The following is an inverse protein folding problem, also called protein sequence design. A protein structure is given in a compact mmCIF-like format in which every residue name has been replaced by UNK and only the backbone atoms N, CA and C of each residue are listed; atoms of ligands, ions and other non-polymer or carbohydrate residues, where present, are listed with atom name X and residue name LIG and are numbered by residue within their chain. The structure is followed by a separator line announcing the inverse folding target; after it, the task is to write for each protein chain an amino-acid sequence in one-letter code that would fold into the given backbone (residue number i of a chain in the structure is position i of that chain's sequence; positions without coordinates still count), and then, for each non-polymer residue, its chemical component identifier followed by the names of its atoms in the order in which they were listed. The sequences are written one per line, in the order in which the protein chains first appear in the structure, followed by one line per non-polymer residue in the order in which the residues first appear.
data_IF_719592294560
#
_entry.id   IF_719592294560
#
_cell.length_a   1.000
_cell.length_b   1.000
_cell.length_c   1.000
_cell.angle_alpha   90.00
_cell.angle_beta   90.00
_cell.angle_gamma   90.00
#
_symmetry.space_group_name_H-M   'P 1'
#
loop_
_entity.id
_entity.type
_entity.pdbx_description
1 polymer ?
#
# COMPACT_ATOMS: atom_id res chain seq x y z
N UNK A 1 9.94 -14.85 19.14
CA UNK A 1 11.09 -14.36 18.38
C UNK A 1 11.88 -14.93 18.05
N UNK A 2 12.44 -15.73 16.92
CA UNK A 2 13.66 -16.62 16.99
C UNK A 2 14.71 -16.20 15.74
N UNK A 3 15.82 -16.70 16.31
CA UNK A 3 17.26 -16.38 15.32
C UNK A 3 16.73 -16.69 13.67
N UNK A 4 17.23 -16.11 13.04
CA UNK A 4 16.62 -15.76 11.78
C UNK A 4 17.69 -17.60 11.23
N UNK A 5 16.83 -18.27 10.33
CA UNK A 5 17.26 -19.87 9.89
C UNK A 5 17.35 -19.53 8.10
N UNK A 6 18.36 -20.26 7.05
CA UNK A 6 18.72 -20.04 5.98
C UNK A 6 17.28 -20.76 5.22
N UNK A 7 16.49 -21.69 6.11
CA UNK A 7 15.15 -22.97 5.31
C UNK A 7 14.34 -21.29 5.48
N UNK A 8 14.11 -20.35 6.70
CA UNK A 8 12.90 -19.43 6.18
C UNK A 8 12.71 -18.33 5.35
N UNK A 9 14.10 -18.66 4.14
CA UNK A 9 13.95 -17.99 2.63
C UNK A 9 13.41 -16.65 2.82
N UNK A 10 13.72 -15.78 3.87
CA UNK A 10 13.13 -14.89 3.67
C UNK A 10 14.24 -13.55 3.02
N UNK A 11 13.16 -12.79 2.09
CA UNK A 11 13.14 -12.05 1.80
C UNK A 11 12.91 -11.01 1.33
N UNK A 12 12.52 -10.38 2.91
CA UNK A 12 12.26 -9.12 2.79
C UNK A 12 12.99 -8.96 4.50
N UNK A 13 13.57 -7.57 4.81
CA UNK A 13 13.83 -7.05 5.86
C UNK A 13 13.21 -5.89 6.53
N UNK A 14 12.95 -5.88 7.65
CA UNK A 14 12.65 -4.02 8.00
C UNK A 14 13.88 -2.91 8.03
N UNK A 15 13.31 -2.34 7.86
CA UNK A 15 14.63 -1.10 8.24
C UNK A 15 15.04 -0.96 9.40
N UNK A 16 14.21 -1.29 10.26
CA UNK A 16 14.43 -1.17 12.21
C UNK A 16 14.13 -2.35 12.59
N UNK A 17 14.71 -1.93 13.89
CA UNK A 17 14.91 -3.27 14.98
C UNK A 17 13.02 -3.50 15.51
N UNK A 18 12.65 -4.74 15.27
CA UNK A 18 11.14 -5.06 15.74
C UNK A 18 11.55 -4.77 17.29
N UNK A 19 10.73 -3.88 18.64
CA UNK A 19 10.43 -3.83 19.53
C UNK A 19 9.45 -4.18 19.84
N UNK A 20 8.70 -5.31 20.68
CA UNK A 20 7.47 -5.18 21.16
C UNK A 20 6.85 -4.18 22.00
N UNK A 21 7.26 -3.68 22.63
CA UNK A 21 6.71 -2.82 23.53
C UNK A 21 6.77 -1.60 22.99
N UNK A 22 7.32 -0.99 21.61
CA UNK A 22 7.59 0.34 21.30
C UNK A 22 5.86 0.76 21.62
N UNK A 23 6.27 2.22 21.49
CA UNK A 23 4.80 2.93 21.15
C UNK A 23 4.76 3.81 20.09
N UNK A 24 3.60 4.69 19.82
CA UNK A 24 4.02 5.71 18.47
C UNK A 24 3.26 6.70 18.76
N UNK A 25 3.09 7.78 20.23
CA UNK A 25 1.93 8.51 20.20
C UNK A 25 1.97 9.90 19.38
N UNK A 26 3.28 10.31 18.52
CA UNK A 26 3.24 11.39 17.08
C UNK A 26 2.36 10.62 16.23
N UNK A 27 2.60 9.71 15.99
CA UNK A 27 2.10 8.89 14.61
C UNK A 27 -0.07 8.66 15.02
N UNK A 28 -0.03 8.57 16.20
CA UNK A 28 -1.54 8.16 16.77
C UNK A 28 -2.28 9.79 17.18
N UNK A 29 -1.81 10.42 17.73
CA UNK A 29 -1.92 12.07 17.26
C UNK A 29 -2.01 12.50 15.63
N UNK A 30 -1.08 12.20 15.40
CA UNK A 30 -1.43 12.67 13.60
C UNK A 30 -2.48 11.65 13.05
N UNK A 31 -2.41 10.81 13.24
CA UNK A 31 -3.72 9.84 12.44
C UNK A 31 -5.27 10.32 13.57
N UNK A 32 -4.94 10.12 14.35
CA UNK A 32 -6.86 11.11 14.65
C UNK A 32 -6.87 11.78 13.64
N UNK A 33 -6.04 13.01 14.12
CA UNK A 33 -6.64 14.22 13.44
C UNK A 33 -6.86 14.07 11.73
N UNK A 34 -5.78 13.28 11.37
CA UNK A 34 -6.15 13.02 9.33
C UNK A 34 -7.02 12.20 9.10
N UNK A 35 -7.78 11.01 10.29
CA UNK A 35 -8.49 9.79 10.26
C UNK A 35 -9.23 10.02 11.02
N UNK A 36 -9.82 10.46 11.92
CA UNK A 36 -10.77 10.58 12.83
C UNK A 36 -11.29 9.14 13.33
N UNK A 37 -11.97 8.65 12.59
CA UNK A 37 -12.44 7.55 12.32
C UNK A 37 -11.73 6.10 12.86
N UNK A 38 -11.79 5.62 13.80
CA UNK A 38 -11.11 4.57 14.11
C UNK A 38 -10.98 3.07 12.99
N UNK A 39 -12.42 2.53 12.99
CA UNK A 39 -12.38 1.61 12.10
C UNK A 39 -11.84 2.09 10.56
N UNK A 40 -11.84 3.58 10.04
CA UNK A 40 -11.36 3.72 9.03
C UNK A 40 -9.54 3.55 8.93
N UNK A 41 -8.86 3.94 10.41
CA UNK A 41 -7.43 3.49 10.76
C UNK A 41 -7.30 2.40 10.63
N UNK A 42 -8.49 1.16 11.30
CA UNK A 42 -8.04 0.02 11.30
C UNK A 42 -7.51 -0.90 10.03
N UNK A 43 -8.73 -0.29 8.95
CA UNK A 43 -8.81 -0.78 7.73
C UNK A 43 -7.61 -0.25 7.09
N UNK A 44 -6.57 1.03 7.41
CA UNK A 44 -5.57 1.13 7.18
C UNK A 44 -4.53 0.53 7.56
N UNK A 45 -4.24 0.32 8.69
CA UNK A 45 -3.25 -0.79 9.44
C UNK A 45 -3.28 -2.34 9.17
N UNK A 46 -4.45 -2.72 8.69
CA UNK A 46 -5.12 -3.96 8.10
C UNK A 46 -4.58 -4.18 6.22
N UNK A 47 -4.55 -3.06 5.63
CA UNK A 47 -4.08 -3.15 4.21
C UNK A 47 -2.34 -3.06 4.43
N UNK A 48 -1.71 -2.59 5.75
CA UNK A 48 -0.22 -2.27 5.16
C UNK A 48 0.42 -3.46 5.77
N UNK A 49 -0.53 -3.98 6.90
CA UNK A 49 -0.29 -5.92 7.13
C UNK A 49 -0.44 -6.66 5.86
N UNK A 50 -1.37 -6.63 5.18
CA UNK A 50 -2.12 -7.66 4.14
C UNK A 50 -0.49 -7.22 3.00
N UNK A 51 0.27 -6.37 2.95
CA UNK A 51 0.97 -6.30 2.02
C UNK A 51 2.54 -7.47 1.95
N UNK A 52 2.07 -7.43 3.59
CA UNK A 52 3.33 -8.64 4.41
C UNK A 52 2.74 -10.43 3.83
N UNK A 53 1.34 -10.11 3.83
CA UNK A 53 0.98 -11.67 3.33
C UNK A 53 1.22 -11.82 1.82
N UNK A 54 1.84 -13.19 1.47
CA UNK A 54 2.19 -13.43 0.04
C UNK A 54 0.28 -13.81 -0.32
N UNK A 55 0.28 -13.53 -2.14
CA UNK A 55 -1.50 -13.91 -2.36
C UNK A 55 -1.09 -15.54 -2.24
N UNK A 56 -0.40 -16.56 -2.46
CA UNK A 56 -0.82 -17.41 -2.24
C UNK A 56 -1.29 -17.88 -0.88
N UNK A 57 -1.41 -16.84 0.22
CA UNK A 57 -1.59 -17.53 1.78
C UNK A 57 -2.84 -16.80 1.97
N UNK A 58 -3.03 -15.66 1.01
CA UNK A 58 -4.62 -14.50 2.05
C UNK A 58 -4.77 -14.33 0.50
N UNK A 59 -5.89 -14.60 -0.59
CA UNK A 59 -6.37 -13.35 -1.83
C UNK A 59 -7.73 -12.76 -1.43
N UNK A 60 -7.43 -11.62 -0.71
CA UNK A 60 -8.45 -10.93 -0.57
C UNK A 60 -9.18 -10.19 -1.51
N UNK A 61 -8.11 -9.87 -3.28
CA UNK A 61 -9.01 -9.46 -4.11
C UNK A 61 -8.97 -7.42 -4.00
N UNK A 62 -8.38 -6.73 -3.11
CA UNK A 62 -8.57 -5.87 -2.53
C UNK A 62 -7.88 -5.16 -2.97
N UNK A 63 -7.88 -3.76 -2.92
CA UNK A 63 -6.64 -2.46 -3.48
C UNK A 63 -7.75 -1.21 -2.07
N UNK A 64 -6.48 -0.09 -2.31
CA UNK A 64 -6.55 1.12 -1.60
C UNK A 64 -6.89 1.98 -2.17
N UNK A 65 -7.53 3.01 -2.25
CA UNK A 65 -7.07 4.65 -2.68
C UNK A 65 -7.36 5.11 -1.37
N UNK A 66 -6.54 6.09 -1.10
CA UNK A 66 -6.49 7.04 -0.14
C UNK A 66 -7.33 8.58 -0.92
N UNK A 67 -8.59 8.20 -0.76
CA UNK A 67 -9.13 9.83 -1.41
C UNK A 67 -9.29 10.88 -0.72
N UNK A 68 -8.98 12.34 -1.04
CA UNK A 68 -9.34 13.71 -0.67
C UNK A 68 -8.30 14.73 -1.15
N UNK A 69 -8.98 16.20 -0.98
CA UNK A 69 -8.08 16.99 -1.43
C UNK A 69 -6.69 17.27 -0.98
N UNK A 70 -6.02 18.56 -1.50
CA UNK A 70 -4.88 18.26 -1.03
C UNK A 70 -4.48 18.71 0.22
N UNK A 71 -3.50 18.56 1.20
CA UNK A 71 -3.20 18.68 2.47
C UNK A 71 -3.73 18.35 3.04
N UNK A 72 -4.00 17.17 3.42
CA UNK A 72 -4.87 16.13 4.30
C UNK A 72 -4.08 14.96 4.88
N UNK A 73 -2.91 14.99 5.03
CA UNK A 73 -1.87 13.96 5.36
C UNK A 73 -1.93 12.45 4.47
N UNK A 74 -2.59 12.34 3.10
CA UNK A 74 -1.78 11.37 2.18
C UNK A 74 -0.20 10.85 2.01
N UNK A 75 0.41 12.42 1.87
CA UNK A 75 2.00 12.36 1.07
C UNK A 75 2.15 11.74 2.51
N UNK A 76 2.13 11.77 3.61
CA UNK A 76 2.84 11.48 5.47
C UNK A 76 2.85 9.77 5.20
N UNK A 77 1.32 9.65 5.16
CA UNK A 77 0.90 8.30 5.30
C UNK A 77 1.99 7.60 3.69
N UNK A 78 2.17 7.98 2.91
CA UNK A 78 3.14 7.47 1.55
C UNK A 78 3.94 7.36 1.75
N UNK A 79 4.70 8.46 3.05
CA UNK A 79 6.31 7.84 3.01
C UNK A 79 6.35 7.02 4.14
N UNK A 80 5.26 6.71 5.02
CA UNK A 80 5.92 6.12 6.08
C UNK A 80 5.32 4.72 5.59
N UNK A 81 4.35 4.54 4.64
CA UNK A 81 4.45 2.62 4.31
C UNK A 81 5.19 2.35 3.63
N UNK A 82 6.25 3.24 2.58
CA UNK A 82 7.28 2.92 2.37
C UNK A 82 8.53 2.67 2.73
N UNK A 83 8.12 3.55 4.65
CA UNK A 83 9.77 3.31 5.37
C UNK A 83 9.06 1.84 6.28
N UNK A 84 7.86 1.53 6.20
CA UNK A 84 7.60 0.37 6.84
C UNK A 84 8.20 -0.96 6.45
N UNK A 85 7.60 -0.95 4.90
CA UNK A 85 7.73 -1.42 3.86
C UNK A 85 9.42 -1.96 3.33
N UNK A 86 10.05 -0.84 3.47
CA UNK A 86 11.31 -1.05 2.92
C UNK A 86 10.91 -0.35 1.31
N UNK A 87 12.10 0.92 0.86
CA UNK A 87 11.99 1.70 0.18
C UNK A 87 12.16 0.35 -1.45
N UNK A 88 12.80 -0.25 -1.41
CA UNK A 88 12.58 -1.16 -2.50
C UNK A 88 12.48 -1.99 -2.83
N UNK A 89 11.30 -2.00 -2.37
CA UNK A 89 9.96 -3.13 -1.73
C UNK A 89 8.51 -2.87 -2.25
N UNK A 90 8.77 -1.30 -2.28
CA UNK A 90 7.64 -0.16 -3.24
C UNK A 90 8.00 0.48 -4.45
N UNK A 91 7.00 0.09 -5.48
CA UNK A 91 6.91 0.70 -6.81
C UNK A 91 5.90 1.56 -6.42
N UNK A 92 6.37 3.18 -7.50
CA UNK A 92 4.88 4.07 -7.48
C UNK A 92 4.55 4.30 -8.79
N UNK A 93 4.23 3.56 -9.45
CA UNK A 93 3.57 3.42 -10.77
C UNK A 93 1.98 3.79 -11.19
N UNK A 94 1.84 5.03 -11.79
CA UNK A 94 0.66 4.89 -12.32
C UNK A 94 -0.28 3.88 -12.60
N UNK A 95 -1.78 3.67 -12.22
CA UNK A 95 -2.92 2.84 -12.69
C UNK A 95 -2.71 2.86 -14.64
N UNK A 96 -2.52 3.47 -15.04
CA UNK A 96 -2.26 3.63 -16.50
C UNK A 96 -0.70 3.26 -16.72
N UNK A 97 -0.06 3.30 -15.96
CA UNK A 97 1.38 3.12 -16.78
C UNK A 97 1.39 1.33 -16.48
N UNK A 98 0.92 0.81 -15.03
CA UNK A 98 0.46 -0.68 -15.06
C UNK A 98 -0.44 -1.04 -16.11
N UNK A 99 -1.59 -0.24 -16.91
CA UNK A 99 -2.53 -1.13 -18.01
C UNK A 99 -1.91 -1.10 -19.01
N UNK A 100 -0.83 -0.26 -19.09
CA UNK A 100 -0.55 0.04 -20.90
C UNK A 100 1.02 -0.85 -20.94
N UNK A 101 1.63 -0.71 -20.36
CA UNK A 101 3.30 -1.02 -20.20
C UNK A 101 3.37 -2.26 -19.75
N UNK A 102 3.65 -3.46 -20.27
CA UNK A 102 4.19 -4.69 -20.13
C UNK A 102 5.50 -4.48 -19.38
N UNK A 103 6.75 -4.25 -19.33
CA UNK A 103 7.87 -3.48 -18.60
C UNK A 103 7.79 -3.25 -17.37
N UNK A 104 6.77 -2.00 -17.40
CA UNK A 104 6.35 -1.49 -16.00
C UNK A 104 5.42 -2.51 -15.16
N UNK A 105 4.13 -3.73 -15.90
CA UNK A 105 4.29 -4.67 -15.00
C UNK A 105 5.66 -5.73 -14.54
N UNK A 106 6.57 -5.74 -14.86
CA UNK A 106 7.69 -6.86 -14.65
C UNK A 106 8.58 -6.27 -13.56
N UNK A 107 8.21 -4.66 -13.55
CA UNK A 107 8.77 -4.43 -11.86
C UNK A 107 8.12 -4.53 -11.22
N UNK A 108 6.72 -5.04 -10.94
CA UNK A 108 6.33 -5.82 -9.76
C UNK A 108 6.69 -6.86 -8.83
N UNK A 109 7.22 -7.87 -10.13
CA UNK A 109 8.11 -8.62 -9.77
C UNK A 109 8.86 -8.64 -8.50
N UNK A 110 8.91 -9.65 -7.43
CA UNK A 110 9.65 -9.64 -6.04
C UNK A 110 8.95 -8.01 -4.96
N UNK A 111 7.68 -7.48 -5.60
CA UNK A 111 7.64 -6.16 -4.59
C UNK A 111 6.31 -6.96 -3.87
N UNK A 112 6.46 -5.68 -2.63
CA UNK A 112 5.22 -5.89 -1.53
C UNK A 112 3.90 -4.78 -2.03
N UNK A 113 4.05 -3.87 -2.26
CA UNK A 113 3.54 -2.62 -2.96
C UNK A 113 3.86 -2.09 -4.29
N UNK A 114 2.78 -1.70 -4.95
CA UNK A 114 2.95 -0.26 -5.46
C UNK A 114 1.60 0.42 -5.21
N UNK A 115 2.61 1.69 -4.38
CA UNK A 115 1.83 3.02 -4.18
C UNK A 115 2.28 4.66 -5.14
N UNK A 116 1.49 4.66 -5.81
CA UNK A 116 1.55 5.73 -6.35
C UNK A 116 0.82 6.88 -6.18
N UNK A 117 1.11 8.35 -5.90
CA UNK A 117 0.68 9.27 -5.83
C UNK A 117 -0.85 10.05 -6.54
N UNK A 118 -0.86 9.08 -7.37
CA UNK A 118 -1.43 9.23 -8.88
C UNK A 118 -2.03 8.37 -9.50
N UNK A 119 -3.25 8.24 -9.61
CA UNK A 119 -4.29 7.58 -10.68
C UNK A 119 -3.78 7.24 -11.48
N UNK A 120 -3.04 8.50 -12.50
CA UNK A 120 -2.76 9.16 -14.27
C UNK A 120 -4.04 9.21 -14.73
N UNK A 121 -3.72 8.84 -16.30
CA UNK A 121 -5.04 9.29 -17.19
C UNK A 121 -5.95 7.96 -17.26
N UNK A 122 -6.14 7.61 -18.60
CA UNK A 122 -6.55 6.73 -18.58
C UNK A 122 -6.89 4.99 -18.30
N UNK A 123 -7.20 4.13 -17.57
CA UNK A 123 -6.90 2.88 -17.11
C UNK A 123 -7.13 1.92 -17.95
N UNK A 124 -6.84 0.69 -18.60
CA UNK A 124 -7.24 -0.39 -18.42
C UNK A 124 -8.39 -1.27 -17.48
N UNK A 125 -9.57 -1.13 -17.09
CA UNK A 125 -10.15 -1.55 -15.73
C UNK A 125 -9.75 -3.30 -15.54
N UNK A 126 -9.76 -3.87 -16.87
CA UNK A 126 -9.98 -5.35 -16.74
C UNK A 126 -7.84 -5.61 -16.74
N UNK A 127 -7.42 -5.16 -17.02
CA UNK A 127 -5.58 -5.03 -16.32
C UNK A 127 -5.73 -4.82 -15.08
N UNK A 128 -6.40 -4.01 -14.64
CA UNK A 128 -6.28 -3.31 -13.46
C UNK A 128 -7.11 -4.56 -12.15
N UNK A 129 -8.19 -5.37 -12.83
CA UNK A 129 -8.76 -6.01 -12.16
C UNK A 129 -8.03 -7.38 -12.17
N UNK A 130 -7.27 -7.84 -13.06
CA UNK A 130 -6.60 -9.29 -13.37
C UNK A 130 -5.22 -8.85 -12.16
N UNK A 131 -4.28 -7.45 -12.11
CA UNK A 131 -3.42 -7.30 -10.99
C UNK A 131 -3.91 -7.59 -10.07
N UNK A 132 -4.87 -6.82 -9.35
CA UNK A 132 -5.49 -6.59 -8.09
C UNK A 132 -6.10 -8.14 -7.84
N UNK A 133 -6.43 -8.79 -8.26
CA UNK A 133 -6.89 -10.33 -8.48
C UNK A 133 -5.82 -11.28 -8.21
N UNK A 134 -4.42 -10.63 -8.71
CA UNK A 134 -3.12 -11.80 -8.38
C UNK A 134 -3.60 -12.97 -9.81
N UNK A 135 -4.08 -12.36 -10.95
CA UNK A 135 -4.22 -13.47 -11.79
C UNK A 135 -3.05 -13.44 -12.67
N UNK A 136 -2.33 -14.25 -13.05
CA UNK A 136 -1.26 -14.75 -14.29
C UNK A 136 -1.11 -13.22 -15.47
N UNK A 137 -0.04 -12.55 -15.42
CA UNK A 137 -0.46 -11.42 -16.61
C UNK A 137 0.48 -11.58 -17.39
N UNK A 138 0.90 -11.22 -18.43
CA UNK A 138 2.57 -10.87 -19.23
C UNK A 138 2.83 -9.77 -19.19
N UNK A 139 4.28 -9.89 -19.05
CA UNK A 139 4.89 -8.93 -18.65
C UNK A 139 6.74 -8.97 -19.59
N UNK A 140 7.02 -8.14 -20.25
CA UNK A 140 8.35 -7.61 -20.48
C UNK A 140 9.17 -7.43 -19.80
N UNK A 141 10.40 -7.90 -20.10
CA UNK A 141 11.15 -7.01 -19.41
C UNK A 141 12.67 -6.63 -20.67
N UNK A 142 13.12 -5.78 -20.67
CA UNK A 142 14.25 -4.77 -21.42
C UNK A 142 14.83 -5.97 -22.03
N UNK A 143 15.00 -5.98 -23.85
CA UNK A 143 15.96 -6.88 -24.45
C UNK A 143 15.64 -8.51 -24.21
N UNK A 144 14.25 -9.05 -23.27
CA UNK A 144 14.16 -10.36 -23.16
C UNK A 144 12.72 -10.31 -23.70
N UNK A 145 12.32 -11.99 -24.21
CA UNK A 145 11.01 -12.09 -24.37
C UNK A 145 9.80 -12.58 -23.48
N UNK A 146 9.04 -11.79 -24.21
CA UNK A 146 7.29 -12.20 -23.20
C UNK A 146 7.32 -13.18 -22.27
N UNK A 147 7.10 -12.33 -20.87
CA UNK A 147 6.90 -13.76 -20.06
C UNK A 147 5.65 -13.52 -18.89
N UNK A 148 5.27 -14.58 -18.45
CA UNK A 148 4.04 -14.56 -17.24
C UNK A 148 4.35 -13.92 -16.21
N UNK A 149 3.95 -13.82 -15.42
CA UNK A 149 4.05 -13.01 -14.11
C UNK A 149 3.26 -13.69 -13.36
N UNK A 150 3.63 -14.97 -12.41
CA UNK A 150 2.82 -15.82 -12.02
C UNK A 150 2.93 -15.27 -10.24
N UNK A 151 2.15 -15.75 -9.13
CA UNK A 151 2.26 -15.55 -7.87
C UNK A 151 3.20 -14.71 -7.46
N UNK A 152 2.80 -13.21 -7.77
CA UNK A 152 2.81 -12.11 -7.43
C UNK A 152 2.69 -11.92 -5.68
N UNK A 153 3.20 -11.04 -5.26
CA UNK A 153 3.05 -10.83 -3.17
C UNK A 153 2.38 -8.72 -3.88
N UNK A 154 2.76 -8.10 -4.85
CA UNK A 154 2.63 -7.15 -4.76
C UNK A 154 1.03 -6.92 -5.02
N UNK A 155 0.96 -5.70 -3.79
CA UNK A 155 -0.40 -4.95 -3.59
C UNK A 155 -0.25 -3.40 -3.98
N UNK A 156 -1.78 -2.94 -3.77
CA UNK A 156 -1.98 -1.87 -4.48
C UNK A 156 -2.11 -0.43 -3.91
N UNK A 157 -1.88 0.59 -3.75
CA UNK A 157 -2.30 1.65 -3.17
C UNK A 157 -2.30 2.91 -3.67
N UNK A 158 -3.26 3.73 -3.85
CA UNK A 158 -3.39 4.96 -5.02
C UNK A 158 -3.60 6.43 -3.75
N UNK A 159 -2.82 7.37 -3.89
CA UNK A 159 -3.67 8.46 -3.22
C UNK A 159 -4.34 9.31 -4.80
N UNK A 160 -5.35 9.84 -4.56
CA UNK A 160 -6.28 10.46 -5.74
C UNK A 160 -7.04 11.76 -5.09
N UNK A 161 -7.03 12.77 -5.59
CA UNK A 161 -8.40 13.68 -5.26
C UNK A 161 -9.82 13.41 -6.03
N UNK A 162 -9.62 12.88 -7.03
CA UNK A 162 -11.15 12.39 -7.98
C UNK A 162 -11.04 10.68 -8.18
N UNK A 163 -12.07 10.58 -7.67
CA UNK A 163 -11.86 8.95 -8.14
C UNK A 163 -12.61 8.46 -9.60
N UNK A 164 -12.13 7.08 -10.51
CA UNK A 164 -12.40 7.41 -11.60
C UNK A 164 -13.90 6.72 -12.09
N UNK A 165 -14.53 7.92 -13.21
CA UNK A 165 -15.66 8.39 -14.02
C UNK A 165 -16.17 6.39 -13.93
N UNK A 166 -17.50 6.28 -13.77
CA UNK A 166 -18.31 4.98 -14.15
C UNK A 166 -18.07 4.70 -14.96
N UNK A 167 -17.69 5.47 -16.60
CA UNK A 167 -17.61 5.59 -17.81
C UNK A 167 -16.51 4.39 -18.20
N UNK A 168 -15.42 4.54 -16.81
CA UNK A 168 -14.50 3.87 -17.06
C UNK A 168 -14.21 2.57 -16.40
N UNK A 169 -14.76 2.41 -15.45
CA UNK A 169 -15.55 1.75 -14.24
C UNK A 169 -16.51 0.96 -14.30
N UNK A 170 -16.60 -0.41 -14.08
CA UNK A 170 -17.95 -1.08 -13.63
C UNK A 170 -17.81 -1.58 -12.08
N UNK A 171 -19.32 -1.74 -11.75
CA UNK A 171 -19.10 -2.77 -10.47
C UNK A 171 -18.10 -3.95 -10.34
N UNK A 172 -18.25 -4.32 -11.20
CA UNK A 172 -16.67 -5.25 -10.71
C UNK A 172 -15.27 -4.74 -10.27
N UNK A 173 -15.15 -3.37 -11.18
CA UNK A 173 -14.24 -2.47 -11.07
C UNK A 173 -14.09 -1.96 -9.09
N UNK A 174 -15.20 -1.39 -9.00
CA UNK A 174 -15.07 -0.54 -7.60
C UNK A 174 -15.09 -1.35 -6.56
N UNK A 175 -16.10 -2.81 -6.74
CA UNK A 175 -15.91 -4.15 -5.45
C UNK A 175 -14.96 -4.16 -5.19
N UNK A 176 -13.31 -4.17 -5.76
CA UNK A 176 -12.25 -4.40 -5.54
C UNK A 176 -11.36 -3.19 -4.37
N UNK A 177 -11.79 -2.29 -4.88
CA UNK A 177 -11.41 -0.77 -3.67
C UNK A 177 -12.05 -0.52 -2.77
N UNK A 178 -11.07 -0.32 -1.39
CA UNK A 178 -11.40 0.21 -0.48
C UNK A 178 -10.78 1.68 -0.53
N UNK A 179 -12.16 2.68 -0.38
CA UNK A 179 -11.94 3.69 -0.11
C UNK A 179 -11.77 4.55 0.96
N UNK A 180 -10.87 5.22 1.25
CA UNK A 180 -10.53 5.91 2.54
C UNK A 180 -10.80 7.69 2.34
N UNK A 181 -11.93 7.82 2.89
CA UNK A 181 -11.64 9.78 2.93
C UNK A 181 -10.69 10.26 3.60
N UNK A 182 -9.92 11.01 3.03
CA UNK A 182 -9.33 11.67 4.37
C UNK A 182 -9.67 13.45 3.96
N UNK A 183 -10.69 13.78 4.75
CA UNK A 183 -11.36 15.10 4.30
C UNK A 183 -11.32 16.07 4.98
N UNK A 184 -9.97 16.11 6.00
CA UNK A 184 -9.83 16.98 6.94
C UNK A 184 -8.52 17.51 6.48
N UNK A 185 -9.05 19.13 6.07
CA UNK A 185 -7.42 19.70 5.40
C UNK A 185 -6.71 20.30 6.30
N UNK A 186 -5.34 19.93 6.67
CA UNK A 186 -4.86 20.61 7.84
C UNK A 186 -4.18 21.94 7.15
N UNK A 187 -4.46 22.35 8.13
CA UNK A 187 -4.47 24.54 8.15
C UNK A 187 -2.78 24.47 7.83
N UNK A 188 -3.04 26.01 7.53
CA UNK A 188 -1.24 25.85 6.81
C UNK A 188 -0.36 26.00 7.97
N UNK A 189 -0.49 26.98 8.82
CA UNK A 189 0.17 26.80 10.28
C UNK A 189 0.29 26.00 10.99
N UNK A 190 -0.94 24.57 10.72
CA UNK A 190 -0.54 23.17 11.52
C UNK A 190 0.36 22.42 10.57
N UNK A 191 0.89 22.80 9.65
CA UNK A 191 1.85 21.85 8.43
C UNK A 191 3.46 21.76 9.60
N UNK A 192 3.55 20.43 9.88
CA UNK A 192 4.95 20.23 10.37
C UNK A 192 5.50 19.37 9.23
N UNK A 193 6.38 20.43 8.48
CA UNK A 193 7.21 19.82 7.63
C UNK A 193 8.12 18.69 8.18
N UNK A 194 8.46 18.39 9.57
CA UNK A 194 9.59 17.50 9.72
C UNK A 194 8.71 16.52 11.00
N UNK A 195 7.36 16.50 10.25
CA UNK A 195 6.48 15.10 10.71
C UNK A 195 7.06 13.98 10.16
N UNK A 196 7.43 13.84 8.90
CA UNK A 196 7.81 12.33 8.77
C UNK A 196 9.23 11.89 9.24
N UNK A 197 10.13 12.69 9.52
CA UNK A 197 11.54 12.22 10.17
C UNK A 197 11.16 12.09 11.57
N UNK A 198 9.90 12.57 12.46
CA UNK A 198 9.68 12.34 13.51
C UNK A 198 9.21 10.98 13.84
N UNK A 199 7.73 11.06 12.73
CA UNK A 199 7.36 9.41 12.58
C UNK A 199 8.34 8.39 12.63
N UNK A 200 8.65 8.54 11.51
CA UNK A 200 10.08 7.61 11.60
C UNK A 200 10.58 7.14 12.66
N UNK A 201 10.99 8.00 14.00
CA UNK A 201 11.73 7.42 14.75
C UNK A 201 10.77 6.11 15.40
N UNK A 202 9.17 6.29 15.29
CA UNK A 202 8.11 5.76 15.74
C UNK A 202 8.04 4.29 15.08
N UNK A 203 8.71 4.09 14.04
CA UNK A 203 8.65 2.76 13.17
C UNK A 203 8.20 1.89 13.36
N UNK A 204 8.64 1.53 14.91
CA UNK A 204 8.34 0.18 15.67
C UNK A 204 7.25 0.15 16.70
N UNK A 205 6.99 1.16 17.08
CA UNK A 205 5.54 1.19 17.45
C UNK A 205 4.46 1.07 16.75
N UNK A 206 4.32 1.99 15.02
CA UNK A 206 3.74 2.25 14.37
C UNK A 206 3.63 0.53 13.71
N UNK A 207 4.84 -0.55 13.51
CA UNK A 207 4.60 -1.36 12.93
C UNK A 207 3.75 -2.21 13.93
N UNK A 208 3.61 -2.40 15.56
CA UNK A 208 3.07 -3.17 16.35
C UNK A 208 1.93 -2.80 15.96
N UNK A 209 1.10 -1.71 15.37
CA UNK A 209 -0.11 -1.18 15.46
C UNK A 209 -0.61 -2.22 14.40
N UNK A 210 0.49 -1.95 13.01
CA UNK A 210 -0.14 -3.21 11.73
C UNK A 210 -0.16 -4.42 12.28
N UNK A 211 0.89 -5.00 12.94
CA UNK A 211 0.66 -6.32 13.51
C UNK A 211 -0.55 -6.40 13.61
N UNK A 212 -0.83 -5.44 15.12
CA UNK A 212 -2.16 -5.80 15.70
C UNK A 212 -3.65 -5.72 15.00
N UNK A 213 -3.46 -4.74 13.75
CA UNK A 213 -4.37 -5.24 12.47
C UNK A 213 -4.67 -6.41 11.76
N UNK A 214 -3.85 -7.27 11.74
CA UNK A 214 -3.87 -8.53 11.25
C UNK A 214 -3.93 -9.67 12.17
N UNK A 215 -4.98 -9.69 12.68
CA UNK A 215 -6.20 -10.42 13.34
C UNK A 215 -6.20 -11.89 12.61
N UNK A 216 -6.60 -13.03 13.56
CA UNK A 216 -6.55 -14.29 12.96
C UNK A 216 -7.96 -14.42 12.69
N UNK A 217 -8.03 -14.40 11.26
CA UNK A 217 -9.67 -14.57 10.91
C UNK A 217 -10.04 -15.71 11.69
N UNK A 218 -10.95 -15.91 12.53
CA UNK A 218 -11.03 -16.91 13.02
C UNK A 218 -12.67 -17.29 12.31
N UNK A 219 -12.27 -18.75 12.02
CA UNK A 219 -13.31 -19.09 10.99
C UNK A 219 -14.37 -20.08 12.13
#
# INVERSE_FOLDING_TARGET
LRDFQKEDMLRYQLSFDYDPDATCPQFDEFLDYVLPEKQAQDVLMEMIGYCFIPTRKLKLERSMMLYGEGANGKGVIYELVKEILGKEHVTGFSMAALSFDANTRAQLSGKLLNYSSELGGKCNPDMIKKLISGEDVEVKTLYKDVWTMQDYTCKFMFNTNSLPKETEANVAFFRRWIILPFDVTIAKEKRDKKLPDKLKKELPGIFNRVISGIKPVSY
#
